data_IF_984543851144
#
_entry.id   IF_984543851144
#
_cell.length_a   1.000
_cell.length_b   1.000
_cell.length_c   1.000
_cell.angle_alpha   90.00
_cell.angle_beta   90.00
_cell.angle_gamma   90.00
#
_symmetry.space_group_name_H-M   'P 1'
#
loop_
_entity.id
_entity.type
_entity.pdbx_description
1 polymer ?
#
# COMPACT_ATOMS: atom_id res chain seq x y z
N UNK A 1 20.38 11.72 -26.32
CA UNK A 1 19.49 12.33 -24.90
C UNK A 1 17.98 12.97 -25.41
N UNK A 2 18.32 13.90 -26.02
CA UNK A 2 17.25 14.88 -27.05
C UNK A 2 15.92 14.52 -27.60
N UNK A 3 16.04 12.84 -28.25
CA UNK A 3 15.51 12.69 -28.52
C UNK A 3 14.08 11.75 -27.90
N UNK A 4 15.13 11.78 -26.32
CA UNK A 4 14.09 11.05 -25.24
C UNK A 4 13.42 11.97 -24.70
N UNK A 5 13.78 13.62 -24.12
CA UNK A 5 13.22 14.80 -23.91
C UNK A 5 11.92 14.66 -25.00
N UNK A 6 12.19 14.92 -26.26
CA UNK A 6 11.27 15.34 -26.93
C UNK A 6 10.36 14.54 -27.25
N UNK A 7 10.34 13.40 -26.93
CA UNK A 7 9.21 12.33 -26.97
C UNK A 7 8.14 12.10 -26.16
N UNK A 8 8.80 12.93 -24.63
CA UNK A 8 8.06 12.99 -23.58
C UNK A 8 7.05 13.92 -23.39
N UNK A 9 7.89 15.39 -23.79
CA UNK A 9 7.34 16.69 -24.23
C UNK A 9 6.22 16.34 -25.00
N UNK A 10 5.70 15.79 -26.29
CA UNK A 10 5.09 15.57 -27.01
C UNK A 10 4.13 14.78 -26.44
N UNK A 11 4.35 13.66 -25.37
CA UNK A 11 3.20 12.84 -24.57
C UNK A 11 2.64 13.30 -23.86
N UNK A 12 2.90 14.07 -22.96
CA UNK A 12 2.59 15.36 -22.18
C UNK A 12 1.32 16.09 -22.53
N UNK A 13 1.99 16.85 -24.03
CA UNK A 13 0.81 17.35 -24.48
C UNK A 13 -0.28 17.12 -24.84
N UNK A 14 -0.07 15.75 -26.07
CA UNK A 14 -0.96 14.81 -25.53
C UNK A 14 -2.10 14.27 -24.77
N UNK A 15 -1.71 14.30 -23.66
CA UNK A 15 -2.66 13.54 -22.20
C UNK A 15 -2.83 14.61 -21.69
N UNK A 16 -2.71 15.77 -21.55
CA UNK A 16 -3.10 17.05 -21.30
C UNK A 16 -5.19 17.23 -22.09
N UNK A 17 -4.44 17.18 -23.74
CA UNK A 17 -5.29 17.72 -24.40
C UNK A 17 -6.50 16.58 -24.30
N UNK A 18 -6.11 15.18 -24.74
CA UNK A 18 -7.30 13.95 -23.85
C UNK A 18 -7.83 14.56 -22.63
N UNK A 19 -6.95 14.86 -21.74
CA UNK A 19 -7.55 15.29 -20.39
C UNK A 19 -8.64 15.90 -20.53
N UNK A 20 -8.28 17.17 -21.33
CA UNK A 20 -9.29 18.83 -21.76
C UNK A 20 -10.55 18.25 -22.34
N UNK A 21 -10.25 17.44 -23.30
CA UNK A 21 -11.32 17.32 -23.98
C UNK A 21 -12.24 16.12 -23.49
N UNK A 22 -12.08 15.21 -22.25
CA UNK A 22 -13.29 14.83 -21.55
C UNK A 22 -13.54 15.43 -20.34
N UNK A 23 -12.85 16.40 -19.67
CA UNK A 23 -13.36 17.89 -18.95
C UNK A 23 -14.67 18.59 -19.53
N UNK A 24 -14.41 18.94 -20.93
CA UNK A 24 -15.03 19.40 -22.37
C UNK A 24 -16.03 18.40 -22.40
N UNK A 25 -16.22 17.56 -22.55
CA UNK A 25 -17.64 16.47 -22.48
C UNK A 25 -17.22 15.83 -23.97
N UNK A 26 -16.28 16.93 -25.36
CA UNK A 26 -15.90 16.61 -26.86
C UNK A 26 -15.25 15.70 -26.89
N UNK A 27 -15.89 14.69 -28.36
CA UNK A 27 -15.30 14.04 -28.74
C UNK A 27 -15.81 12.79 -28.25
N UNK A 28 -16.43 12.29 -27.30
CA UNK A 28 -17.12 11.22 -26.58
C UNK A 28 -18.25 11.07 -27.78
N UNK A 29 -17.22 9.52 -27.83
CA UNK A 29 -18.43 8.48 -28.63
C UNK A 29 -18.94 7.18 -27.80
N UNK A 30 -18.61 7.14 -26.44
CA UNK A 30 -19.40 6.29 -25.98
C UNK A 30 -20.11 6.68 -24.88
N UNK A 31 -21.39 7.17 -24.73
CA UNK A 31 -22.14 8.02 -23.47
C UNK A 31 -22.70 6.39 -22.69
N UNK A 32 -22.10 5.78 -21.34
CA UNK A 32 -22.19 5.39 -20.71
C UNK A 32 -23.48 5.73 -19.28
N UNK A 33 -24.48 5.40 -20.48
CA UNK A 33 -25.65 6.05 -19.47
C UNK A 33 -26.01 5.23 -18.31
N UNK A 34 -25.78 5.74 -16.88
CA UNK A 34 -26.68 5.92 -15.89
C UNK A 34 -27.89 6.41 -15.44
N UNK A 35 -28.87 5.32 -15.15
CA UNK A 35 -30.39 5.94 -14.86
C UNK A 35 -30.83 7.28 -14.36
N UNK A 36 -29.57 7.58 -13.13
CA UNK A 36 -28.91 8.88 -12.03
C UNK A 36 -28.09 9.93 -12.73
N UNK A 37 -27.22 9.39 -14.20
CA UNK A 37 -26.45 10.65 -14.54
C UNK A 37 -24.77 10.04 -13.71
N UNK A 38 -25.04 9.24 -12.73
CA UNK A 38 -23.98 9.04 -11.80
C UNK A 38 -23.69 7.28 -12.07
N UNK A 39 -21.95 7.42 -11.94
CA UNK A 39 -21.29 5.85 -12.38
C UNK A 39 -21.58 5.50 -10.94
N UNK A 40 -22.37 4.48 -10.45
CA UNK A 40 -21.78 3.62 -8.94
C UNK A 40 -21.11 2.65 -9.33
N UNK A 41 -19.71 2.25 -9.09
CA UNK A 41 -18.58 1.02 -8.90
C UNK A 41 -19.32 0.95 -7.75
N UNK A 42 -19.99 -0.15 -7.20
CA UNK A 42 -20.46 -0.82 -6.36
C UNK A 42 -19.64 -1.34 -5.00
N UNK A 43 -18.49 -1.69 -6.10
CA UNK A 43 -17.03 -2.30 -5.12
C UNK A 43 -16.04 -1.08 -4.92
N UNK A 44 -16.48 0.12 -5.40
CA UNK A 44 -15.10 0.95 -5.18
C UNK A 44 -15.77 2.42 -4.66
N UNK A 45 -15.18 3.20 -3.86
CA UNK A 45 -15.68 4.64 -3.40
C UNK A 45 -15.42 5.77 -4.79
N UNK A 46 -15.91 6.41 -5.01
CA UNK A 46 -16.56 7.21 -6.00
C UNK A 46 -14.58 7.85 -6.19
N UNK A 47 -14.35 8.28 -4.99
CA UNK A 47 -13.05 8.61 -5.08
C UNK A 47 -11.33 8.05 -5.47
N UNK A 48 -11.58 6.68 -5.19
CA UNK A 48 -10.50 5.67 -6.06
C UNK A 48 -11.34 5.35 -7.42
N UNK A 49 -12.24 5.40 -7.95
CA UNK A 49 -12.70 5.77 -9.30
C UNK A 49 -12.05 6.78 -10.08
N UNK A 50 -12.60 7.85 -9.51
CA UNK A 50 -12.01 9.51 -9.87
C UNK A 50 -10.60 9.30 -10.15
N UNK A 51 -9.81 8.65 -9.31
CA UNK A 51 -8.50 8.70 -9.39
C UNK A 51 -7.76 7.47 -10.32
N UNK A 52 -8.62 6.46 -10.68
CA UNK A 52 -8.09 5.65 -11.70
C UNK A 52 -8.42 6.42 -12.95
N UNK A 53 -9.77 6.83 -13.28
CA UNK A 53 -9.85 7.67 -14.47
C UNK A 53 -8.58 8.90 -14.99
N UNK A 54 -8.62 9.96 -13.62
CA UNK A 54 -7.50 10.38 -13.59
C UNK A 54 -6.14 10.14 -14.56
N UNK A 55 -6.17 8.78 -13.71
CA UNK A 55 -4.62 7.96 -14.00
C UNK A 55 -5.10 7.56 -15.90
N UNK A 56 -6.09 7.09 -16.27
CA UNK A 56 -6.72 6.75 -17.45
C UNK A 56 -6.21 7.91 -18.23
N UNK A 57 -6.30 9.11 -18.11
CA UNK A 57 -6.64 10.03 -19.14
C UNK A 57 -5.26 10.66 -18.58
N UNK A 58 -4.47 11.06 -17.50
CA UNK A 58 -3.58 11.30 -17.73
C UNK A 58 -1.87 10.89 -17.13
N UNK A 59 -2.37 9.53 -17.29
CA UNK A 59 -1.11 8.64 -16.90
C UNK A 59 -0.46 9.08 -15.38
N UNK A 60 -1.12 9.28 -14.85
CA UNK A 60 -0.48 9.99 -13.27
C UNK A 60 -2.14 10.14 -12.41
N UNK A 61 -2.04 9.96 -10.88
CA UNK A 61 -3.08 10.76 -10.49
C UNK A 61 -2.62 11.31 -9.12
N UNK A 62 -3.18 12.42 -8.36
CA UNK A 62 -3.08 13.09 -7.58
C UNK A 62 -3.26 12.36 -6.13
N UNK A 63 -2.04 12.45 -5.43
CA UNK A 63 -1.47 12.20 -3.81
C UNK A 63 -2.77 12.76 -2.85
N UNK A 64 -3.30 12.24 -1.89
CA UNK A 64 -4.05 13.05 -1.09
C UNK A 64 -4.26 14.74 -0.83
N UNK A 65 -4.44 15.68 -1.44
CA UNK A 65 -4.50 17.24 -1.32
C UNK A 65 -5.24 17.17 0.49
N UNK A 66 -4.52 18.01 1.25
CA UNK A 66 -5.23 18.10 2.68
C UNK A 66 -6.84 18.38 2.62
N UNK A 67 -7.52 18.58 1.59
CA UNK A 67 -8.86 19.10 1.51
C UNK A 67 -9.87 17.84 0.75
N UNK A 68 -8.75 16.85 0.58
CA UNK A 68 -9.66 15.66 0.32
C UNK A 68 -10.31 14.88 1.06
N UNK A 69 -10.56 15.54 2.36
CA UNK A 69 -11.57 14.53 3.12
C UNK A 69 -12.55 14.27 2.93
N UNK A 70 -13.10 13.05 2.40
CA UNK A 70 -14.25 12.46 3.03
C UNK A 70 -14.45 11.69 4.55
N UNK A 71 -15.76 12.65 5.02
CA UNK A 71 -15.85 12.26 6.54
C UNK A 71 -16.24 10.78 6.78
N UNK A 72 -15.46 10.01 7.33
CA UNK A 72 -15.95 8.47 7.64
C UNK A 72 -17.24 9.05 8.06
N UNK A 73 -18.17 9.85 8.31
CA UNK A 73 -19.28 9.74 8.42
C UNK A 73 -20.58 9.95 7.35
N UNK A 74 -20.21 10.03 6.24
CA UNK A 74 -21.19 10.10 5.34
C UNK A 74 -21.08 8.39 4.67
N UNK A 75 -20.55 8.05 4.83
CA UNK A 75 -19.89 6.76 4.51
C UNK A 75 -21.37 5.39 5.49
N UNK A 76 -20.94 6.02 6.10
CA UNK A 76 -22.30 5.14 7.23
C UNK A 76 -23.36 5.00 7.05
N UNK A 77 -24.35 5.75 6.66
CA UNK A 77 -25.92 6.42 6.82
C UNK A 77 -26.26 6.03 4.81
N UNK A 78 -25.47 5.50 4.21
CA UNK A 78 -25.91 4.54 3.07
C UNK A 78 -24.90 2.88 2.65
N UNK A 79 -24.46 2.42 3.85
CA UNK A 79 -24.05 1.13 3.66
C UNK A 79 -25.93 -0.17 3.71
N UNK A 80 -25.44 -1.01 3.57
CA UNK A 80 -26.07 -2.34 3.34
C UNK A 80 -25.66 -2.98 4.52
N UNK A 81 -26.25 -2.98 5.40
CA UNK A 81 -25.30 -3.99 6.04
C UNK A 81 -25.09 -5.31 6.33
N UNK A 82 -24.86 -5.93 5.29
CA UNK A 82 -24.80 -7.14 4.35
C UNK A 82 -23.42 -6.93 4.12
N UNK A 83 -22.92 -6.14 3.29
CA UNK A 83 -21.83 -5.60 2.86
C UNK A 83 -20.93 -5.16 3.74
N UNK A 84 -20.07 -6.26 3.96
CA UNK A 84 -18.96 -5.66 5.02
C UNK A 84 -17.81 -5.29 4.08
N UNK A 85 -18.08 -4.04 3.91
CA UNK A 85 -16.73 -2.90 3.15
C UNK A 85 -16.18 -2.41 4.38
N UNK A 86 -14.87 -2.99 4.73
CA UNK A 86 -14.15 -2.55 5.98
C UNK A 86 -12.62 -2.12 5.59
N UNK A 87 -12.81 -0.58 4.77
CA UNK A 87 -11.75 0.13 4.03
C UNK A 87 -12.40 1.33 4.12
N UNK A 88 -12.70 2.10 5.55
CA UNK A 88 -12.29 3.57 4.94
C UNK A 88 -11.71 4.18 4.69
N UNK A 89 -11.51 4.84 4.03
CA UNK A 89 -10.21 5.95 3.75
C UNK A 89 -10.26 6.95 4.83
N UNK A 90 -9.01 6.78 5.50
CA UNK A 90 -8.29 8.20 6.62
C UNK A 90 -7.91 9.19 5.67
N UNK A 91 -8.41 10.04 5.77
CA UNK A 91 -7.69 11.42 5.34
C UNK A 91 -6.38 11.48 5.56
N UNK A 92 -5.26 11.40 4.91
CA UNK A 92 -3.71 11.72 4.98
C UNK A 92 -2.90 10.03 5.11
N UNK A 93 -3.76 9.15 5.27
CA UNK A 93 -2.87 7.71 4.81
C UNK A 93 -2.40 7.30 3.11
N UNK A 94 -1.42 8.09 3.00
CA UNK A 94 -1.15 8.01 1.23
C UNK A 94 -0.53 5.95 1.39
N UNK A 95 0.12 5.60 1.97
CA UNK A 95 0.17 4.47 2.27
C UNK A 95 -1.07 3.07 2.04
N UNK A 96 -2.34 3.88 2.74
CA UNK A 96 -3.47 2.96 2.39
C UNK A 96 -4.04 3.28 1.01
N UNK A 97 -3.78 4.20 0.72
CA UNK A 97 -4.43 4.86 -0.84
C UNK A 97 -3.79 4.32 -2.17
N UNK A 98 -2.46 4.10 -1.90
CA UNK A 98 -1.31 3.64 -3.01
C UNK A 98 -1.76 1.81 -2.95
N UNK A 99 -2.02 1.37 -1.70
CA UNK A 99 -2.39 -0.16 -1.48
C UNK A 99 -4.18 0.08 -2.19
N UNK A 100 -5.11 0.79 -1.70
CA UNK A 100 -6.34 0.14 -2.60
C UNK A 100 -6.24 0.53 -4.25
N UNK A 101 -5.02 1.67 -4.68
CA UNK A 101 -5.26 2.24 -6.17
C UNK A 101 -4.64 0.79 -6.79
N UNK A 102 -3.73 0.04 -6.40
CA UNK A 102 -3.04 -1.15 -7.05
C UNK A 102 -3.96 -2.48 -6.72
N UNK A 103 -4.68 -2.41 -5.86
CA UNK A 103 -5.90 -3.19 -5.54
C UNK A 103 -7.19 -2.84 -7.05
N UNK A 104 -7.36 -1.67 -7.27
CA UNK A 104 -8.06 -1.47 -8.34
C UNK A 104 -7.47 -0.95 -9.54
N UNK A 105 -6.23 -1.05 -10.01
CA UNK A 105 -5.32 -1.09 -11.20
C UNK A 105 -5.64 -2.82 -11.27
N UNK A 106 -5.56 -3.73 -10.26
CA UNK A 106 -5.93 -5.27 -11.05
C UNK A 106 -7.14 -5.50 -10.65
N UNK A 107 -8.06 -5.16 -10.15
CA UNK A 107 -9.10 -5.61 -10.42
C UNK A 107 -9.70 -5.03 -12.24
N UNK A 108 -9.52 -3.57 -12.51
CA UNK A 108 -10.18 -3.35 -13.67
C UNK A 108 -9.05 -3.81 -14.80
N UNK A 109 -7.93 -4.27 -14.40
CA UNK A 109 -6.70 -4.88 -15.23
C UNK A 109 -6.18 -3.45 -16.35
N UNK A 110 -5.56 -2.81 -15.29
CA UNK A 110 -5.11 -1.33 -15.51
C UNK A 110 -3.59 -1.62 -14.80
N UNK A 111 -2.58 -2.33 -15.66
CA UNK A 111 -1.21 -2.78 -15.32
C UNK A 111 -0.76 -1.42 -14.84
N UNK A 112 -0.99 -0.28 -15.50
CA UNK A 112 -0.02 0.78 -15.27
C UNK A 112 -0.59 1.66 -14.34
N UNK A 113 -1.76 1.26 -13.97
CA UNK A 113 -2.25 2.09 -12.58
C UNK A 113 -1.42 0.78 -11.64
N UNK A 114 -1.80 -0.22 -11.46
CA UNK A 114 -1.20 -1.42 -10.24
C UNK A 114 0.36 -1.02 -10.18
N UNK A 115 1.41 -0.80 -11.33
CA UNK A 115 3.01 -0.64 -11.22
C UNK A 115 2.60 1.11 -10.75
N UNK A 116 2.56 1.95 -11.36
CA UNK A 116 2.14 3.80 -10.62
C UNK A 116 2.27 3.03 -9.31
N UNK A 117 1.05 3.05 -8.73
CA UNK A 117 0.55 2.79 -7.62
C UNK A 117 1.92 1.69 -6.43
N UNK A 118 2.24 1.36 -7.29
CA UNK A 118 3.32 0.27 -6.09
C UNK A 118 4.40 0.98 -5.57
N UNK A 119 4.87 1.81 -7.22
CA UNK A 119 6.11 2.50 -6.86
C UNK A 119 5.94 3.36 -6.22
N UNK A 120 4.84 4.14 -6.01
CA UNK A 120 4.35 5.26 -5.19
C UNK A 120 3.95 4.68 -4.00
N UNK A 121 3.38 4.07 -3.37
CA UNK A 121 3.27 2.67 -2.20
C UNK A 121 4.66 2.54 -1.43
N UNK A 122 5.34 2.70 -2.30
CA UNK A 122 6.86 1.82 -2.07
C UNK A 122 7.76 3.01 -1.26
N UNK A 123 7.62 3.89 -2.12
CA UNK A 123 8.42 5.23 -1.44
C UNK A 123 7.70 5.90 -0.92
N UNK A 124 6.35 5.91 -0.40
CA UNK A 124 5.69 6.47 0.61
C UNK A 124 5.99 5.60 2.08
N UNK A 125 6.03 4.28 1.67
CA UNK A 125 6.23 3.21 3.37
C UNK A 125 7.44 3.59 3.26
N UNK A 126 8.47 3.63 1.97
CA UNK A 126 9.95 3.88 2.93
C UNK A 126 10.08 5.03 3.61
N UNK A 127 9.29 6.64 3.24
CA UNK A 127 9.64 7.52 4.24
C UNK A 127 8.92 7.86 5.36
N UNK A 128 7.71 7.00 5.21
CA UNK A 128 7.15 7.32 7.19
C UNK A 128 8.03 6.35 8.07
N UNK A 129 7.99 6.96 9.13
CA UNK A 129 8.43 6.44 10.70
C UNK A 129 7.86 5.27 10.90
N UNK A 130 8.54 4.42 11.82
CA UNK A 130 7.81 3.26 12.30
C UNK A 130 6.72 3.68 13.54
N UNK A 131 5.65 3.35 13.45
CA UNK A 131 4.43 4.01 14.41
C UNK A 131 3.55 2.75 14.07
N UNK A 132 2.32 3.19 15.00
CA UNK A 132 1.36 2.08 14.96
C UNK A 132 0.35 2.50 13.58
N UNK A 133 0.46 3.72 13.02
CA UNK A 133 -0.16 3.55 11.95
C UNK A 133 0.28 2.79 10.57
N UNK A 134 1.74 2.72 10.51
CA UNK A 134 2.58 1.73 9.28
C UNK A 134 1.76 0.38 9.98
N UNK A 135 1.18 -0.17 10.96
CA UNK A 135 1.28 -1.31 11.45
C UNK A 135 -0.27 -2.10 10.97
N UNK A 136 -0.84 -0.76 10.99
CA UNK A 136 -2.27 -1.00 10.66
C UNK A 136 -2.76 -1.19 9.12
N UNK A 137 -1.30 -0.94 8.44
CA UNK A 137 -1.29 -1.84 7.02
C UNK A 137 -1.27 -2.90 6.97
N UNK A 138 -0.64 -3.38 7.96
CA UNK A 138 -0.04 -5.19 7.33
C UNK A 138 -1.22 -6.01 7.37
N UNK A 139 -2.67 -5.98 8.00
CA UNK A 139 -3.69 -6.89 7.85
C UNK A 139 -4.35 -6.47 6.75
N UNK A 140 -4.50 -4.91 6.38
CA UNK A 140 -5.14 -4.61 5.40
C UNK A 140 -4.50 -4.90 3.90
N UNK A 141 -3.42 -5.40 3.97
CA UNK A 141 -2.12 -5.54 2.53
C UNK A 141 -2.93 -6.96 2.53
N UNK A 142 -2.55 -7.99 3.61
CA UNK A 142 -2.81 -9.39 4.05
C UNK A 142 -4.03 -9.74 3.42
N UNK A 143 -5.03 -8.89 3.86
CA UNK A 143 -6.56 -9.18 3.51
C UNK A 143 -6.74 -8.95 1.79
N UNK A 144 -5.76 -8.50 1.10
CA UNK A 144 -6.25 -7.85 -0.34
C UNK A 144 -6.58 -9.12 -1.32
N UNK A 145 -7.21 -9.73 -2.46
CA UNK A 145 -7.27 -10.82 -2.70
C UNK A 145 -7.08 -11.20 -3.97
N UNK A 146 -6.43 -9.99 -4.86
CA UNK A 146 -5.96 -10.22 -5.98
C UNK A 146 -4.51 -10.22 -6.14
N UNK A 147 -3.99 -10.29 -7.07
CA UNK A 147 -2.54 -11.09 -7.68
C UNK A 147 -1.52 -10.01 -7.24
N UNK A 148 -2.02 -9.00 -7.15
CA UNK A 148 -0.90 -7.87 -6.74
C UNK A 148 -0.17 -8.09 -5.15
N UNK A 149 -1.23 -8.77 -4.37
CA UNK A 149 -0.71 -8.81 -3.10
C UNK A 149 0.22 -9.35 -2.69
N UNK A 150 0.78 -10.35 -3.88
CA UNK A 150 2.10 -10.22 -3.08
C UNK A 150 3.26 -9.51 -3.73
N UNK A 151 3.11 -8.68 -4.40
CA UNK A 151 4.29 -7.94 -4.63
C UNK A 151 3.95 -6.77 -3.17
N UNK A 152 2.55 -6.12 -2.98
CA UNK A 152 2.68 -5.30 -1.80
C UNK A 152 3.07 -5.88 -0.46
N UNK A 153 3.23 -7.29 -0.37
CA UNK A 153 2.98 -8.16 0.84
C UNK A 153 4.74 -8.35 1.38
N UNK A 154 5.60 -8.49 -0.02
CA UNK A 154 7.03 -7.99 -0.33
C UNK A 154 7.76 -6.67 -0.03
N UNK A 155 6.71 -6.02 -0.62
CA UNK A 155 7.39 -4.30 -0.36
C UNK A 155 7.37 -3.93 1.67
N UNK A 156 5.78 -4.21 2.25
CA UNK A 156 6.10 -4.39 3.15
C UNK A 156 6.59 -5.16 4.42
N UNK A 157 6.67 -6.66 3.79
CA UNK A 157 8.12 -7.20 4.80
C UNK A 157 9.78 -6.56 4.82
N UNK A 158 9.93 -6.08 3.17
CA UNK A 158 11.26 -5.80 3.36
C UNK A 158 11.03 -4.34 3.97
N UNK A 159 10.32 -3.63 4.12
CA UNK A 159 10.53 -2.11 5.00
C UNK A 159 10.07 -2.03 6.45
N UNK A 160 9.80 -3.41 6.57
CA UNK A 160 8.91 -3.59 8.17
C UNK A 160 10.30 -3.72 8.38
N UNK A 161 10.99 -4.93 7.73
CA UNK A 161 12.71 -5.89 8.26
C UNK A 161 13.48 -4.49 8.59
N UNK A 162 13.74 -3.31 8.03
CA UNK A 162 14.55 -2.39 8.01
C UNK A 162 14.62 -1.29 9.71
N UNK A 163 12.76 -1.35 9.38
CA UNK A 163 12.21 -0.26 10.69
C UNK A 163 12.53 -1.39 11.52
N UNK A 164 12.10 -2.24 11.93
CA UNK A 164 12.20 -3.26 13.15
C UNK A 164 13.57 -3.18 13.35
N UNK A 165 15.04 -2.93 12.67
CA UNK A 165 16.05 -2.91 13.49
C UNK A 165 16.66 -1.58 13.47
N UNK A 166 15.82 -0.38 13.18
CA UNK A 166 16.21 0.62 13.44
C UNK A 166 15.20 1.06 15.10
N UNK A 167 16.10 0.97 15.97
CA UNK A 167 15.49 1.47 17.39
C UNK A 167 15.92 2.22 17.65
N UNK A 168 15.08 3.39 18.70
CA UNK A 168 13.81 3.44 19.34
C UNK A 168 12.65 3.31 18.80
N UNK A 169 11.95 2.42 19.14
CA UNK A 169 10.38 2.98 18.22
C UNK A 169 9.77 4.00 19.46
N UNK A 170 8.48 4.49 18.64
CA UNK A 170 7.64 5.13 19.14
C UNK A 170 6.59 4.39 20.32
N UNK A 171 6.47 4.66 21.16
CA UNK A 171 5.45 4.29 22.46
C UNK A 171 3.93 3.59 21.74
N UNK A 172 3.76 2.33 22.56
CA UNK A 172 2.87 1.21 21.99
C UNK A 172 3.07 0.43 20.66
N UNK A 173 4.23 0.82 20.03
CA UNK A 173 4.40 0.24 18.65
C UNK A 173 4.85 -1.38 18.83
N UNK A 174 5.32 -2.07 20.35
CA UNK A 174 6.03 -3.07 20.82
C UNK A 174 4.54 -3.83 21.04
N UNK A 175 3.97 -3.68 21.59
CA UNK A 175 2.45 -3.85 21.93
C UNK A 175 1.45 -4.10 20.70
N UNK A 176 1.43 -3.14 20.03
CA UNK A 176 1.15 -3.19 18.54
C UNK A 176 1.25 -4.26 17.52
N UNK A 177 2.93 -4.20 17.35
CA UNK A 177 3.23 -5.32 16.47
C UNK A 177 2.93 -6.63 17.75
N UNK A 178 3.00 -7.17 18.58
CA UNK A 178 2.23 -8.16 18.84
C UNK A 178 1.20 -8.63 18.85
N UNK A 179 0.48 -7.55 18.59
CA UNK A 179 -1.49 -7.64 18.06
C UNK A 179 -1.24 -8.14 16.47
N UNK A 180 -0.78 -7.08 15.86
CA UNK A 180 -0.60 -7.40 14.29
C UNK A 180 0.10 -8.81 14.04
N UNK A 181 1.04 -9.50 14.67
CA UNK A 181 1.45 -10.57 14.80
C UNK A 181 0.93 -12.10 14.76
N UNK A 182 -0.28 -11.47 16.02
CA UNK A 182 -0.76 -12.93 16.28
C UNK A 182 -1.98 -12.46 15.09
N UNK A 183 -2.65 -11.65 14.88
CA UNK A 183 -3.73 -11.59 13.67
C UNK A 183 -2.97 -12.05 12.44
N UNK A 184 -2.44 -11.49 12.00
CA UNK A 184 -1.89 -12.06 10.87
C UNK A 184 -0.51 -13.17 10.97
N UNK A 185 -0.75 -14.35 10.83
CA UNK A 185 0.47 -15.13 10.96
C UNK A 185 0.97 -14.99 9.68
N UNK A 186 0.55 -15.18 8.72
CA UNK A 186 1.19 -15.48 7.55
C UNK A 186 2.20 -14.24 7.33
N UNK A 187 1.66 -12.91 7.64
CA UNK A 187 3.43 -11.79 8.00
C UNK A 187 4.24 -12.10 8.57
N UNK A 188 3.92 -12.68 9.89
CA UNK A 188 5.26 -13.07 10.47
C UNK A 188 6.03 -14.04 10.03
N UNK A 189 5.54 -15.10 9.19
CA UNK A 189 6.01 -16.49 8.59
C UNK A 189 6.72 -15.44 7.30
N UNK A 190 6.11 -14.52 6.74
CA UNK A 190 6.96 -14.17 5.55
C UNK A 190 7.68 -12.93 5.71
N UNK A 191 8.03 -12.21 7.23
CA UNK A 191 9.20 -11.83 7.74
C UNK A 191 10.19 -12.22 7.99
N UNK A 192 9.46 -13.47 8.50
CA UNK A 192 11.30 -14.33 9.19
C UNK A 192 11.61 -15.10 7.98
N UNK A 193 10.58 -15.74 7.14
CA UNK A 193 11.59 -16.27 5.34
C UNK A 193 12.24 -15.17 5.41
N UNK A 194 12.02 -13.54 5.18
CA UNK A 194 12.84 -12.50 4.63
C UNK A 194 13.98 -12.41 5.34
N UNK A 195 14.62 -12.95 6.77
CA UNK A 195 15.49 -13.21 7.49
C UNK A 195 16.14 -14.21 7.00
N UNK A 196 15.84 -15.38 6.69
CA UNK A 196 16.79 -16.68 6.06
C UNK A 196 17.30 -16.24 4.69
N UNK A 197 16.05 -15.55 3.96
CA UNK A 197 16.74 -15.60 2.48
C UNK A 197 17.55 -14.47 1.93
N UNK A 198 17.94 -13.41 3.09
CA UNK A 198 18.85 -12.91 2.39
C UNK A 198 19.22 -12.12 3.91
N UNK A 199 20.58 -12.32 4.19
CA UNK A 199 21.19 -11.44 5.71
C UNK A 199 21.19 -10.11 5.40
N UNK A 200 20.89 -9.80 6.44
CA UNK A 200 21.18 -7.99 6.42
C UNK A 200 22.58 -7.73 6.27
N UNK A 201 22.71 -6.74 5.16
CA UNK A 201 24.28 -6.45 5.29
C UNK A 201 24.98 -5.26 6.21
N UNK A 202 23.87 -5.24 6.88
CA UNK A 202 24.44 -4.57 8.68
C UNK A 202 24.35 -5.00 9.65
N UNK A 203 23.77 -6.25 9.45
CA UNK A 203 23.65 -7.20 10.48
C UNK A 203 24.75 -7.54 11.07
N UNK A 204 25.47 -7.08 11.04
CA UNK A 204 26.99 -8.06 11.84
C UNK A 204 28.28 -8.26 11.18
N UNK A 205 29.02 -7.55 11.47
CA UNK A 205 30.70 -7.57 11.30
C UNK A 205 30.60 -8.27 13.03
N UNK A 206 30.38 -9.27 13.45
CA UNK A 206 30.92 -10.20 14.63
C UNK A 206 31.61 -9.68 15.37
N UNK A 207 30.38 -9.70 16.41
CA UNK A 207 30.94 -9.73 17.81
C UNK A 207 30.71 -10.81 18.17
N UNK A 208 31.52 -12.62 17.70
CA UNK A 208 31.03 -13.79 18.61
C UNK A 208 31.33 -13.40 20.08
N UNK A 209 29.95 -13.15 20.63
CA UNK A 209 30.26 -13.64 21.97
C UNK A 209 30.58 -15.02 22.59
N UNK A 210 31.60 -15.44 22.52
CA UNK A 210 32.00 -16.41 23.23
C UNK A 210 30.77 -17.09 23.96
N UNK A 211 30.31 -18.73 23.56
CA UNK A 211 29.31 -19.19 24.08
C UNK A 211 30.60 -20.22 25.25
N UNK A 212 30.44 -19.41 26.63
CA UNK A 212 31.32 -20.15 27.75
C UNK A 212 30.22 -21.58 28.00
N UNK A 213 30.47 -22.44 28.09
CA UNK A 213 29.88 -23.77 28.47
C UNK A 213 29.84 -23.69 29.84
N UNK A 214 27.94 -23.79 30.07
CA UNK A 214 27.79 -23.89 31.19
C UNK A 214 28.20 -25.40 32.13
N UNK A 215 28.98 -24.88 33.81
CA UNK A 215 29.64 -26.02 34.06
C UNK A 215 28.19 -27.02 34.41
N UNK A 216 28.11 -28.50 33.95
CA UNK A 216 27.65 -29.38 34.35
C UNK A 216 28.02 -29.96 35.69
N UNK A 217 27.62 -29.67 36.58
CA UNK A 217 27.79 -30.29 37.93
C UNK A 217 26.83 -32.15 37.86
N UNK A 218 27.52 -33.02 37.36
CA UNK A 218 26.63 -34.29 37.41
C UNK A 218 26.78 -34.94 38.80
N UNK A 219 25.60 -35.49 39.01
CA UNK A 219 25.25 -36.00 40.55
C UNK A 219 26.73 -36.85 40.99
N UNK A 220 26.89 -36.61 42.39
CA UNK A 220 27.97 -37.03 43.18
C UNK A 220 27.16 -38.65 43.19
N UNK A 221 27.92 -39.27 43.20
CA UNK A 221 27.92 -41.17 43.29
C UNK A 221 28.14 -41.19 44.74
N UNK A 222 27.48 -41.11 45.90
CA UNK A 222 27.78 -41.72 47.31
C UNK A 222 27.95 -43.30 47.25
#
# INVERSE_FOLDING_TARGET
MENRKQKRKFSEMVLEAIAKDRDDGKFCDLEIEAASGVFEIKECSPVLVKRMLDYIYTGDYADFSANDCISVQEFRENADPDVEFEFGLVAGDYVTLHAQMMELGDMYLVDGLSRLASDKFSLHLASTQMDTTILDIIPRVYAFKFGSSNVIRKSVVVQMRKKLAQRPWAAGVEEHLEDVTGDVPEFTRDLLKSYIGVPCDKCGKKKTVGAVPLPWEGPQAG
#
